data_IF_847877524049
#
_entry.id   IF_847877524049
#
_cell.length_a   1.000
_cell.length_b   1.000
_cell.length_c   1.000
_cell.angle_alpha   90.00
_cell.angle_beta   90.00
_cell.angle_gamma   90.00
#
_symmetry.space_group_name_H-M   'P 1'
#
loop_
_entity.id
_entity.type
_entity.pdbx_description
1 polymer ?
#
# COMPACT_ATOMS: atom_id res chain seq x y z
N UNK A 1 -10.73 -12.44 0.45
CA UNK A 1 -9.62 -11.00 0.63
C UNK A 1 -11.20 -10.03 0.72
N UNK A 2 -11.09 -9.59 2.00
CA UNK A 2 -11.91 -8.27 2.46
C UNK A 2 -11.42 -7.13 2.22
N UNK A 3 -11.38 -6.30 0.77
CA UNK A 3 -10.76 -4.81 1.13
C UNK A 3 -10.72 -3.69 1.64
N UNK A 4 -10.16 -2.76 2.32
CA UNK A 4 -10.61 -1.57 3.19
C UNK A 4 -9.89 -0.79 2.26
N UNK A 5 -10.53 0.22 2.08
CA UNK A 5 -9.85 1.86 1.19
C UNK A 5 -10.08 2.63 2.43
N UNK A 6 -8.87 3.17 2.70
CA UNK A 6 -8.55 4.01 3.56
C UNK A 6 -8.53 5.30 2.82
N UNK A 7 -9.07 6.37 3.80
CA UNK A 7 -9.00 8.25 2.99
C UNK A 7 -7.72 8.52 2.48
N UNK A 8 -7.65 8.92 1.39
CA UNK A 8 -6.36 10.19 0.60
C UNK A 8 -5.24 10.30 2.11
N UNK A 9 -4.29 9.91 1.69
CA UNK A 9 -3.71 10.47 2.86
C UNK A 9 -3.54 9.57 4.33
N UNK A 10 -3.98 8.42 4.18
CA UNK A 10 -4.29 7.99 5.36
C UNK A 10 -3.15 6.52 5.63
N UNK A 11 -2.78 6.07 6.56
CA UNK A 11 -1.59 5.09 6.38
C UNK A 11 -2.26 3.95 6.84
N UNK A 12 -2.14 2.40 6.84
CA UNK A 12 -2.54 1.47 7.23
C UNK A 12 -1.22 1.36 8.58
N UNK A 13 -2.07 0.75 9.43
CA UNK A 13 -1.27 0.25 10.30
C UNK A 13 0.07 -0.41 9.72
N UNK A 14 0.65 -0.71 10.86
CA UNK A 14 2.09 -1.65 10.53
C UNK A 14 1.96 -3.03 10.92
N UNK A 15 0.63 -3.35 11.64
CA UNK A 15 0.67 -4.67 12.12
C UNK A 15 -0.64 -5.39 11.16
N UNK A 16 -0.97 -5.21 9.69
CA UNK A 16 -1.84 -5.23 8.82
C UNK A 16 -1.59 -5.46 7.21
N UNK A 17 -1.81 -6.41 6.64
CA UNK A 17 -1.64 -6.58 5.14
C UNK A 17 -2.05 -5.75 4.73
N UNK A 18 -1.09 -5.00 4.03
CA UNK A 18 -1.65 -3.46 3.20
C UNK A 18 -0.67 -3.35 2.03
N UNK A 19 -1.35 -2.64 0.78
CA UNK A 19 -1.13 -1.80 -0.27
C UNK A 19 -0.40 -0.34 0.06
N UNK A 20 0.07 0.49 -0.27
CA UNK A 20 0.24 1.80 -0.89
C UNK A 20 0.60 2.54 -1.94
N UNK A 21 -0.24 2.68 -2.09
CA UNK A 21 0.06 3.48 -3.51
C UNK A 21 0.30 5.21 -3.42
N UNK A 22 1.76 5.39 -4.02
CA UNK A 22 2.01 6.61 -3.95
C UNK A 22 2.52 7.58 -5.18
N UNK A 23 1.91 8.68 -5.26
CA UNK A 23 2.13 9.77 -6.44
C UNK A 23 3.58 10.53 -6.30
N UNK A 24 4.32 9.53 -7.23
CA UNK A 24 5.93 10.57 -7.31
C UNK A 24 6.43 11.29 -8.21
N UNK A 25 5.26 11.36 -9.23
CA UNK A 25 5.27 12.84 -10.22
C UNK A 25 3.87 12.49 -10.62
N UNK A 26 3.91 14.03 -11.27
CA UNK A 26 2.06 14.49 -11.45
C UNK A 26 1.56 12.98 -12.30
N UNK A 27 2.23 11.82 -12.68
CA UNK A 27 1.23 10.84 -13.46
C UNK A 27 2.19 9.94 -13.24
N UNK A 28 2.92 9.57 -12.31
CA UNK A 28 3.08 8.15 -12.08
C UNK A 28 2.99 7.80 -10.57
N UNK A 29 2.67 6.62 -10.47
CA UNK A 29 2.47 5.99 -8.96
C UNK A 29 3.39 4.85 -8.94
N UNK A 30 3.91 4.81 -7.59
CA UNK A 30 4.51 3.61 -6.86
C UNK A 30 3.59 2.68 -6.20
N UNK A 31 3.66 1.32 -6.58
CA UNK A 31 3.13 0.22 -5.23
C UNK A 31 3.81 -0.18 -4.25
N UNK A 32 3.99 -0.56 -3.00
CA UNK A 32 4.89 -0.67 -2.21
C UNK A 32 3.16 -1.92 -1.48
N UNK A 33 3.71 -3.19 -1.30
CA UNK A 33 2.70 -4.25 -0.47
C UNK A 33 3.28 -4.30 1.00
N UNK A 34 2.91 -5.26 1.73
CA UNK A 34 3.36 -5.95 2.84
C UNK A 34 1.86 -6.97 3.65
N UNK A 35 2.44 -8.02 3.33
CA UNK A 35 1.66 -8.95 4.30
C UNK A 35 2.27 -9.57 5.05
N UNK A 36 2.29 -9.70 6.26
CA UNK A 36 2.44 -10.60 7.67
C UNK A 36 2.03 -11.58 7.85
N UNK A 37 1.06 -11.93 7.28
CA UNK A 37 0.36 -13.45 7.19
C UNK A 37 0.19 -13.94 6.03
N UNK A 38 1.08 -14.76 5.59
CA UNK A 38 1.36 -15.37 4.27
C UNK A 38 1.09 -17.17 4.48
N UNK A 39 -0.74 -17.17 4.56
CA UNK A 39 -0.91 -18.18 4.50
C UNK A 39 -1.29 -18.56 5.99
N UNK A 40 -0.80 -20.06 5.85
CA UNK A 40 -1.68 -20.31 7.70
C UNK A 40 -0.32 -20.32 8.44
N UNK A 41 1.21 -19.95 8.01
CA UNK A 41 2.37 -20.03 8.74
C UNK A 41 2.71 -18.79 9.25
N UNK A 42 2.33 -18.24 10.70
CA UNK A 42 2.47 -17.15 11.15
C UNK A 42 3.90 -16.49 11.19
N UNK A 43 4.49 -16.96 10.23
CA UNK A 43 6.15 -16.69 10.80
C UNK A 43 6.93 -15.58 9.62
N UNK A 44 6.26 -15.86 8.27
CA UNK A 44 6.34 -15.57 7.46
C UNK A 44 6.05 -14.29 7.00
N UNK A 45 6.62 -13.15 6.33
CA UNK A 45 5.90 -12.05 5.98
C UNK A 45 6.92 -11.89 4.60
N UNK A 46 6.13 -11.21 3.56
CA UNK A 46 5.99 -10.77 1.95
C UNK A 46 5.80 -9.51 1.52
N UNK A 47 7.05 -9.13 1.15
CA UNK A 47 7.00 -7.49 0.73
C UNK A 47 7.10 -7.28 -0.42
N UNK A 48 6.77 -6.44 -0.91
CA UNK A 48 7.00 -5.75 -2.92
C UNK A 48 8.20 -5.21 -2.38
N UNK A 49 9.49 -6.00 -3.14
CA UNK A 49 10.68 -4.37 -3.15
C UNK A 49 10.46 -4.46 -4.74
N UNK A 50 10.60 -3.15 -4.55
CA UNK A 50 10.64 -2.34 -6.21
C UNK A 50 9.37 -2.83 -7.48
N UNK A 51 8.25 -2.41 -6.66
CA UNK A 51 6.92 -2.07 -7.90
C UNK A 51 7.67 -1.53 -9.40
N UNK A 52 7.19 -1.77 -10.30
CA UNK A 52 6.82 -1.24 -11.51
C UNK A 52 6.21 0.23 -11.11
N UNK A 53 6.64 0.94 -11.98
CA UNK A 53 5.82 2.13 -12.20
C UNK A 53 4.61 2.44 -12.85
N UNK A 54 3.24 2.82 -12.21
CA UNK A 54 2.43 2.52 -12.92
C UNK A 54 1.32 4.29 -13.31
N UNK A 55 0.74 4.18 -14.82
CA UNK A 55 0.54 5.74 -15.46
C UNK A 55 -0.74 6.13 -14.41
N UNK A 56 -1.51 5.58 -13.62
CA UNK A 56 -2.57 5.86 -12.75
C UNK A 56 -2.94 5.44 -11.29
N UNK A 57 -3.25 5.35 -10.54
CA UNK A 57 -3.54 4.43 -8.75
C UNK A 57 -4.87 3.32 -9.57
N UNK A 58 -5.23 3.75 -10.44
CA UNK A 58 -6.46 2.35 -10.57
C UNK A 58 -5.66 1.21 -11.26
N UNK A 59 -4.32 1.25 -12.05
CA UNK A 59 -3.66 0.00 -12.46
C UNK A 59 -2.48 -0.22 -11.02
N UNK A 60 -2.36 0.23 -10.37
CA UNK A 60 -1.31 -0.15 -9.22
C UNK A 60 -1.92 -0.72 -8.23
N UNK A 61 -3.08 -0.56 -7.83
CA UNK A 61 -4.48 -1.39 -7.12
C UNK A 61 -4.71 -2.55 -7.70
N UNK A 62 -4.94 -2.01 -8.89
CA UNK A 62 -5.35 -3.81 -9.50
C UNK A 62 -4.11 -4.76 -9.39
N UNK A 63 -2.80 -4.08 -9.42
CA UNK A 63 -1.85 -5.08 -9.48
C UNK A 63 -1.47 -5.19 -8.11
N UNK A 64 -1.60 -4.98 -7.06
CA UNK A 64 -1.91 -5.16 -5.72
C UNK A 64 -2.92 -6.00 -5.18
N UNK A 65 -4.11 -5.91 -5.35
CA UNK A 65 -4.94 -6.84 -5.83
C UNK A 65 -4.72 -8.07 -5.78
N UNK A 66 -4.10 -8.18 -7.30
CA UNK A 66 -3.75 -9.76 -7.81
C UNK A 66 -2.65 -10.07 -6.82
N UNK A 67 -1.41 -9.31 -6.63
CA UNK A 67 -0.57 -9.41 -5.37
C UNK A 67 -1.31 -10.58 -4.54
N UNK A 68 -1.92 -9.32 -3.67
CA UNK A 68 -2.55 -9.78 -2.46
C UNK A 68 -3.50 -10.87 -2.30
N UNK A 69 -4.34 -11.35 -3.41
CA UNK A 69 -4.50 -12.42 -3.68
C UNK A 69 -4.59 -13.90 -3.76
N UNK A 70 -2.72 -13.74 -4.41
CA UNK A 70 -1.69 -14.67 -4.98
C UNK A 70 -0.54 -14.81 -3.53
N UNK A 71 -0.59 -14.10 -2.65
CA UNK A 71 -0.10 -14.55 -1.27
C UNK A 71 -1.41 -14.66 -0.31
N UNK A 72 -2.32 -14.63 -0.66
CA UNK A 72 -3.70 -15.40 0.40
C UNK A 72 -4.27 -14.55 1.79
N UNK A 73 -3.43 -13.23 1.19
CA UNK A 73 -4.14 -12.10 2.34
C UNK A 73 -5.76 -12.16 2.66
N UNK A 74 -5.84 -12.20 3.83
CA UNK A 74 -7.37 -12.38 3.97
C UNK A 74 -8.38 -10.88 4.12
N UNK A 75 -7.84 -10.09 4.47
CA UNK A 75 -7.92 -8.58 4.77
C UNK A 75 -6.81 -7.89 4.20
N UNK A 76 -7.25 -6.85 3.32
CA UNK A 76 -6.44 -5.92 2.79
C UNK A 76 -6.82 -4.41 3.53
N UNK A 77 -5.79 -3.77 3.51
CA UNK A 77 -5.84 -2.41 3.55
C UNK A 77 -5.08 -1.63 2.38
N UNK A 78 -5.74 -0.85 1.76
CA UNK A 78 -5.40 -0.12 0.96
C UNK A 78 -5.54 1.46 1.07
N UNK A 79 -4.14 1.86 1.00
CA UNK A 79 -3.58 3.07 1.59
C UNK A 79 -3.07 4.09 -0.10
N UNK A 80 -3.66 5.40 0.04
CA UNK A 80 -3.38 5.66 -1.32
C UNK A 80 -2.76 7.64 -1.02
N UNK A 81 -1.84 7.68 -1.44
CA UNK A 81 -0.61 9.14 -1.04
C UNK A 81 -0.94 9.79 -2.56
N UNK A 82 -0.99 10.83 -2.86
CA UNK A 82 -0.94 12.10 -3.60
C UNK A 82 0.53 12.79 -3.61
N UNK A 83 0.40 13.89 -4.33
CA UNK A 83 1.41 15.12 -4.50
C UNK A 83 0.73 15.89 -3.28
N UNK A 84 -0.57 16.08 -3.28
CA UNK A 84 -1.04 17.04 -2.30
C UNK A 84 -1.47 16.43 -0.59
N UNK A 85 -1.58 15.02 -0.69
CA UNK A 85 -2.00 14.01 0.66
C UNK A 85 -0.86 13.01 1.08
N UNK A 86 -0.01 13.40 0.99
CA UNK A 86 1.54 12.51 0.78
C UNK A 86 0.93 11.23 1.89
N UNK A 87 1.44 9.86 2.05
CA UNK A 87 1.12 8.87 3.17
C UNK A 87 2.29 9.20 3.96
N UNK A 88 3.30 9.54 3.84
CA UNK A 88 4.04 9.96 4.95
C UNK A 88 3.91 11.20 5.29
N UNK A 89 3.61 11.49 6.60
CA UNK A 89 3.41 12.50 7.24
C UNK A 89 4.87 12.68 8.11
N UNK A 90 5.81 13.43 7.35
CA UNK A 90 7.16 13.37 8.26
C UNK A 90 7.10 14.29 9.36
N UNK A 91 7.32 13.81 10.92
CA UNK A 91 6.90 14.73 11.39
C UNK A 91 8.06 16.04 12.01
N UNK A 92 8.69 16.25 10.89
CA UNK A 92 9.85 17.35 10.66
C UNK A 92 8.89 18.41 10.11
N UNK A 93 7.57 18.44 9.50
CA UNK A 93 6.38 19.77 9.38
C UNK A 93 5.66 20.14 10.50
N UNK A 94 5.94 19.66 11.85
CA UNK A 94 5.63 20.01 13.23
C UNK A 94 6.28 21.51 13.48
N UNK A 95 5.90 23.07 13.25
CA UNK A 95 6.56 23.97 13.95
C UNK A 95 7.05 23.31 15.39
N UNK A 96 8.21 23.39 16.52
CA UNK A 96 8.82 23.02 17.46
C UNK A 96 7.91 23.99 18.38
#
# INVERSE_FOLDING_TARGET
MEIVRLPVGEQASVDVDCIRIEQTAEAIFKLTASALCVGTDDGESVTIVDAPAYENAEEAEAAGLVWAARVGVERLFVSTGTLAQPLELIEIDKPL
#
